data_IF_421340255576
#
_entry.id   IF_421340255576
#
_cell.length_a   1.000
_cell.length_b   1.000
_cell.length_c   1.000
_cell.angle_alpha   90.00
_cell.angle_beta   90.00
_cell.angle_gamma   90.00
#
_symmetry.space_group_name_H-M   'P 1'
#
loop_
_entity.id
_entity.type
_entity.pdbx_description
1 polymer ?
#
# COMPACT_ATOMS: atom_id res chain seq x y z
N UNK A 1 -1.10 -17.01 -19.11
CA UNK A 1 -0.14 -15.59 -19.19
C UNK A 1 -0.64 -14.97 -18.45
N UNK A 2 -0.43 -14.12 -17.26
CA UNK A 2 -1.05 -13.21 -16.86
C UNK A 2 -0.36 -11.92 -16.90
N UNK A 3 -1.33 -10.60 -17.62
CA UNK A 3 -0.07 -9.35 -18.06
C UNK A 3 0.65 -8.92 -17.18
N UNK A 4 1.77 -8.27 -17.64
CA UNK A 4 2.57 -7.62 -17.16
C UNK A 4 2.05 -6.55 -16.57
N UNK A 5 2.82 -6.11 -14.82
CA UNK A 5 2.30 -4.86 -14.26
C UNK A 5 2.35 -3.87 -15.23
N UNK A 6 1.39 -2.53 -15.38
CA UNK A 6 1.80 -1.60 -16.25
C UNK A 6 2.94 -0.55 -14.76
N UNK A 7 4.04 -0.39 -15.39
CA UNK A 7 4.51 0.78 -14.87
C UNK A 7 4.63 1.84 -15.72
N UNK A 8 5.08 2.92 -15.01
CA UNK A 8 5.88 4.14 -15.80
C UNK A 8 7.28 4.43 -15.00
N UNK A 9 8.31 5.26 -15.74
CA UNK A 9 9.70 5.29 -15.09
C UNK A 9 9.43 6.81 -14.19
N UNK A 10 9.88 6.77 -13.45
CA UNK A 10 9.89 7.86 -12.43
C UNK A 10 11.29 8.71 -12.08
N UNK A 11 11.60 9.96 -11.66
CA UNK A 11 12.98 10.02 -10.92
C UNK A 11 12.93 9.24 -9.47
N UNK A 12 13.93 8.34 -9.02
CA UNK A 12 13.89 8.11 -7.88
C UNK A 12 14.29 9.22 -6.84
N UNK A 13 14.33 9.84 -6.80
CA UNK A 13 14.53 11.15 -6.12
C UNK A 13 12.88 11.46 -5.60
N UNK A 14 12.09 10.98 -6.18
CA UNK A 14 10.42 11.23 -5.88
C UNK A 14 10.35 10.20 -4.64
N UNK A 15 10.77 9.18 -4.10
CA UNK A 15 10.46 7.90 -3.11
C UNK A 15 10.73 9.09 -2.14
N UNK A 16 11.24 9.58 -1.92
CA UNK A 16 10.99 10.88 -0.29
C UNK A 16 9.29 11.69 -0.20
N UNK A 17 9.18 11.74 -1.16
CA UNK A 17 7.39 12.26 -1.33
C UNK A 17 6.61 11.12 -0.80
N UNK A 18 6.73 9.88 -1.72
CA UNK A 18 6.04 8.76 -1.18
C UNK A 18 6.43 8.78 0.51
N UNK A 19 7.47 7.83 0.76
CA UNK A 19 7.73 8.07 2.29
C UNK A 19 7.28 8.89 3.01
N UNK A 20 7.25 10.30 2.73
CA UNK A 20 6.83 11.41 3.56
C UNK A 20 5.10 11.12 3.80
N UNK A 21 4.64 10.74 2.60
CA UNK A 21 3.41 10.28 2.68
C UNK A 21 2.79 9.24 3.46
N UNK A 22 3.81 7.87 3.38
CA UNK A 22 3.49 7.13 4.20
C UNK A 22 3.50 7.19 5.43
N UNK A 23 4.65 8.34 6.18
CA UNK A 23 4.28 8.73 7.54
C UNK A 23 3.43 9.63 7.55
N UNK A 24 2.21 10.21 7.12
CA UNK A 24 1.51 11.09 7.36
C UNK A 24 0.59 10.41 7.81
N UNK A 25 0.49 9.35 6.38
CA UNK A 25 -0.97 8.40 7.15
C UNK A 25 -0.86 7.44 8.09
N UNK A 26 0.37 7.07 8.38
CA UNK A 26 0.41 6.66 9.52
C UNK A 26 0.24 6.76 10.85
N UNK A 27 0.64 7.87 10.69
CA UNK A 27 0.79 9.41 12.13
C UNK A 27 -1.11 9.35 12.19
N UNK A 28 -1.98 9.68 10.93
CA UNK A 28 -3.16 9.82 11.25
C UNK A 28 -3.86 8.45 11.23
N UNK A 29 -3.67 7.45 10.87
CA UNK A 29 -4.46 5.96 11.76
C UNK A 29 -4.10 6.04 13.18
N UNK A 30 -3.16 6.45 13.74
CA UNK A 30 -2.70 6.30 14.92
C UNK A 30 -3.59 7.09 15.94
N UNK A 31 -3.78 8.57 15.26
CA UNK A 31 -4.80 9.18 15.87
C UNK A 31 -5.98 8.72 15.93
N UNK A 32 -6.63 8.25 14.59
CA UNK A 32 -7.93 7.81 14.23
C UNK A 32 -7.92 6.38 15.03
N UNK A 33 -7.09 5.30 15.60
CA UNK A 33 -7.31 3.97 16.20
C UNK A 33 -7.37 5.08 17.79
N UNK A 34 -6.67 6.34 18.42
CA UNK A 34 -7.16 6.58 19.82
C UNK A 34 -7.92 7.05 19.76
N UNK A 35 -9.11 7.74 18.64
CA UNK A 35 -10.63 8.09 18.25
C UNK A 35 -11.44 7.17 18.49
N UNK A 36 -11.59 6.15 18.16
CA UNK A 36 -12.34 4.78 17.99
C UNK A 36 -12.93 5.13 16.55
N UNK A 37 -12.20 5.74 15.48
CA UNK A 37 -12.36 6.05 14.03
C UNK A 37 -11.98 5.03 13.21
N UNK A 38 -12.30 3.84 13.33
CA UNK A 38 -11.86 2.31 12.90
C UNK A 38 -12.17 2.21 11.21
N UNK A 39 -12.84 2.78 10.51
CA UNK A 39 -12.68 2.81 9.07
C UNK A 39 -11.45 3.63 8.81
N UNK A 40 -11.73 5.01 9.03
CA UNK A 40 -10.48 6.08 8.96
C UNK A 40 -9.11 5.79 8.77
N UNK A 41 -8.93 5.19 9.93
CA UNK A 41 -7.79 4.16 10.56
C UNK A 41 -7.32 3.04 10.31
N UNK A 42 -8.46 2.19 8.84
CA UNK A 42 -8.32 1.23 8.17
C UNK A 42 -7.66 1.90 7.48
N UNK A 43 -8.35 2.70 6.21
CA UNK A 43 -8.24 3.75 4.97
C UNK A 43 -6.69 4.35 5.04
N UNK A 44 -6.39 4.86 6.36
CA UNK A 44 -5.13 5.38 6.46
C UNK A 44 -3.93 4.23 6.74
N UNK A 45 -3.64 3.28 7.44
CA UNK A 45 -3.51 2.14 7.33
C UNK A 45 -3.07 1.47 6.05
N UNK A 46 -4.60 1.35 5.11
CA UNK A 46 -3.83 1.30 3.64
C UNK A 46 -3.55 1.89 2.88
N UNK A 47 -3.68 3.10 2.85
CA UNK A 47 -2.98 4.66 2.14
C UNK A 47 -1.47 4.41 2.35
N UNK A 48 -0.81 4.37 3.47
CA UNK A 48 0.40 4.21 4.41
C UNK A 48 0.92 2.93 3.98
N UNK A 49 0.84 1.86 3.42
CA UNK A 49 1.13 0.76 2.86
C UNK A 49 1.68 0.66 1.74
N UNK A 50 0.72 1.55 0.58
CA UNK A 50 0.59 1.06 -0.84
C UNK A 50 1.69 2.96 -1.17
N UNK A 51 1.38 3.75 -0.36
CA UNK A 51 2.63 4.85 -0.54
C UNK A 51 4.25 4.10 0.11
N UNK A 52 4.36 3.22 0.74
CA UNK A 52 5.12 2.95 1.21
C UNK A 52 6.16 1.84 0.32
N UNK A 53 5.53 1.21 -0.38
CA UNK A 53 5.92 0.28 -1.95
C UNK A 53 5.91 1.38 -2.61
N UNK A 54 5.10 2.64 -3.12
CA UNK A 54 5.73 3.25 -3.65
C UNK A 54 6.59 3.72 -3.70
N UNK A 55 7.56 4.09 -2.53
CA UNK A 55 8.57 4.69 -1.86
C UNK A 55 10.05 3.58 -2.57
N UNK A 56 9.37 2.69 -2.22
CA UNK A 56 10.34 1.45 -2.48
C UNK A 56 10.75 0.85 -3.88
N UNK A 57 9.50 1.46 -4.98
CA UNK A 57 9.86 0.56 -6.58
C UNK A 57 10.50 2.46 -6.74
N UNK A 58 10.16 3.51 -6.44
CA UNK A 58 10.73 4.42 -7.22
C UNK A 58 12.42 4.52 -6.48
N UNK A 59 12.71 4.61 -5.19
CA UNK A 59 13.99 4.49 -4.89
C UNK A 59 15.01 3.40 -5.47
N UNK A 60 14.63 2.24 -5.87
CA UNK A 60 15.11 0.98 -5.93
C UNK A 60 15.33 1.02 -7.43
N UNK A 61 14.45 0.84 -8.10
CA UNK A 61 13.85 0.90 -9.65
C UNK A 61 13.78 2.05 -10.37
N UNK A 62 13.08 3.42 -10.09
CA UNK A 62 12.95 4.25 -10.62
C UNK A 62 11.66 4.10 -11.49
N UNK A 63 10.52 3.49 -10.71
CA UNK A 63 9.56 3.02 -11.16
C UNK A 63 8.31 3.03 -10.36
N UNK A 64 6.75 3.67 -10.60
CA UNK A 64 5.83 3.62 -10.37
C UNK A 64 4.62 2.50 -10.90
N UNK A 65 3.93 1.63 -10.33
CA UNK A 65 2.84 1.20 -10.73
C UNK A 65 1.74 2.09 -10.96
N UNK A 66 1.26 2.10 -12.39
CA UNK A 66 -0.08 2.60 -12.78
C UNK A 66 -1.07 1.75 -13.17
N UNK A 67 -1.38 0.87 -12.88
CA UNK A 67 -2.12 -0.47 -12.60
C UNK A 67 -3.59 0.18 -11.85
N UNK A 68 -4.58 0.66 -12.08
CA UNK A 68 -6.06 0.76 -11.30
C UNK A 68 -6.11 -1.07 -10.48
N UNK A 69 -5.63 -1.82 -10.59
CA UNK A 69 -5.88 -3.06 -9.68
C UNK A 69 -4.45 -3.03 -8.95
N UNK A 70 -4.87 -3.11 -7.76
CA UNK A 70 -4.29 -2.78 -5.90
C UNK A 70 -3.48 -4.31 -6.05
N UNK A 71 -4.04 -5.32 -6.81
CA UNK A 71 -2.65 -6.41 -6.44
C UNK A 71 -2.03 -6.76 -7.21
N UNK A 72 -1.86 -5.27 -8.28
CA UNK A 72 -0.97 -5.70 -9.39
C UNK A 72 0.90 -4.83 -8.43
N UNK A 73 0.35 -4.05 -7.31
CA UNK A 73 0.94 -3.65 -6.51
C UNK A 73 2.48 -4.85 -6.02
N UNK A 74 1.19 -5.47 -5.31
CA UNK A 74 1.89 -7.02 -4.76
C UNK A 74 2.68 -7.47 -5.54
N UNK A 75 2.37 -7.99 -6.63
CA UNK A 75 3.10 -8.98 -7.81
C UNK A 75 3.99 -7.96 -8.07
N UNK A 76 3.98 -6.17 -8.21
CA UNK A 76 5.60 -5.87 -8.31
C UNK A 76 6.68 -6.00 -7.41
N UNK A 77 6.29 -5.94 -6.53
CA UNK A 77 6.77 -5.82 -5.11
C UNK A 77 7.90 -7.77 -5.11
N UNK A 78 6.98 -8.62 -5.03
CA UNK A 78 7.50 -9.48 -5.22
C UNK A 78 8.53 -9.91 -6.49
N UNK A 79 8.23 -9.62 -7.65
CA UNK A 79 8.92 -9.39 -8.69
C UNK A 79 10.02 -9.15 -9.05
N UNK A 80 9.91 -7.97 -8.04
CA UNK A 80 11.70 -6.99 -8.38
C UNK A 80 12.55 -6.97 -6.85
N UNK A 81 11.92 -7.77 -5.82
CA UNK A 81 12.84 -7.97 -4.64
C UNK A 81 12.52 -9.28 -4.15
N UNK A 82 13.50 -10.27 -4.76
CA UNK A 82 13.66 -11.72 -4.68
C UNK A 82 13.66 -12.53 -2.74
N UNK A 83 13.53 -11.30 -2.03
CA UNK A 83 13.67 -11.84 -0.51
C UNK A 83 12.63 -12.33 -0.29
N UNK A 84 12.58 -13.10 0.97
CA UNK A 84 11.29 -13.78 2.55
C UNK A 84 10.96 -11.91 2.44
N UNK A 85 11.71 -11.39 3.30
CA UNK A 85 10.98 -10.26 3.85
C UNK A 85 10.79 -9.28 3.00
N UNK A 86 10.54 -9.47 1.53
CA UNK A 86 9.75 -8.71 0.75
C UNK A 86 8.26 -9.61 0.26
N UNK A 87 8.45 -10.71 0.34
CA UNK A 87 7.18 -12.28 0.35
C UNK A 87 6.38 -11.45 1.20
N UNK A 88 6.56 -11.53 2.40
CA UNK A 88 5.86 -11.22 3.58
C UNK A 88 5.57 -9.97 4.03
N UNK A 89 6.39 -8.85 3.41
CA UNK A 89 5.71 -7.54 3.36
C UNK A 89 4.71 -7.38 2.23
N UNK A 90 4.78 -8.50 1.10
CA UNK A 90 3.59 -8.18 0.24
C UNK A 90 2.51 -8.84 0.57
N UNK A 91 2.59 -9.91 0.96
CA UNK A 91 1.61 -10.86 1.94
C UNK A 91 0.74 -9.78 2.84
N UNK A 92 1.55 -9.09 3.47
CA UNK A 92 0.89 -8.20 4.44
C UNK A 92 0.23 -7.21 3.77
N UNK A 93 1.00 -6.30 2.75
CA UNK A 93 0.32 -5.23 1.80
C UNK A 93 -0.94 -6.11 1.32
N UNK A 94 -0.87 -6.98 0.95
CA UNK A 94 -2.52 -7.74 0.31
C UNK A 94 -3.55 -7.67 0.95
N UNK A 95 -3.35 -8.20 2.10
CA UNK A 95 -4.37 -8.29 3.24
C UNK A 95 -4.81 -7.16 3.42
N UNK A 96 -3.97 -6.01 3.70
CA UNK A 96 -4.57 -4.60 3.29
C UNK A 96 -5.25 -4.06 2.56
N UNK A 97 -4.51 -3.90 1.26
CA UNK A 97 -5.65 -4.14 0.25
C UNK A 97 -6.97 -4.92 0.03
N UNK A 98 -7.03 -5.88 0.26
CA UNK A 98 -7.93 -6.72 0.60
C UNK A 98 -9.25 -6.21 1.26
N UNK A 99 -9.02 -5.88 2.72
CA UNK A 99 -9.53 -4.72 3.37
C UNK A 99 -10.20 -3.84 2.76
N UNK A 100 -9.35 -2.50 1.75
CA UNK A 100 -9.88 -1.76 1.29
C UNK A 100 -11.11 -2.08 0.13
N UNK A 101 -11.14 -3.16 -0.65
CA UNK A 101 -12.21 -3.80 -0.96
C UNK A 101 -13.06 -4.21 -0.22
N UNK A 102 -13.17 -4.75 0.43
CA UNK A 102 -14.41 -4.71 1.36
C UNK A 102 -15.27 -3.67 2.01
N UNK A 103 -14.49 -2.76 2.33
CA UNK A 103 -14.65 -1.46 2.66
C UNK A 103 -15.49 -0.70 1.39
N UNK A 104 -15.22 -0.31 0.51
CA UNK A 104 -15.42 0.14 -0.97
C UNK A 104 -16.81 -0.70 -1.40
N UNK A 105 -16.66 -1.90 -1.51
CA UNK A 105 -17.73 -2.50 -2.09
C UNK A 105 -19.16 -3.32 -1.23
N UNK A 106 -18.54 -3.65 0.19
CA UNK A 106 -19.33 -3.94 1.14
C UNK A 106 -19.59 -2.72 1.79
N UNK A 107 -21.10 -2.61 2.36
CA UNK A 107 -21.41 -1.33 3.06
C UNK A 107 -21.19 -2.07 4.53
N UNK A 108 -19.77 -2.41 5.14
CA UNK A 108 -19.68 -2.87 6.06
C UNK A 108 -18.62 -1.90 7.04
N UNK A 109 -18.96 -1.18 7.92
CA UNK A 109 -18.21 -0.50 9.04
C UNK A 109 -17.25 -1.48 9.38
N UNK A 110 -15.87 -0.69 9.95
CA UNK A 110 -14.83 -1.93 10.70
C UNK A 110 -15.24 -1.08 12.24
N UNK A 111 -14.32 -2.05 12.84
CA UNK A 111 -14.90 -2.32 14.53
C UNK A 111 -13.29 -2.41 14.97
N UNK A 112 -13.20 -2.24 16.19
CA UNK A 112 -12.05 -2.64 16.94
C UNK A 112 -12.07 -3.92 16.92
N UNK A 113 -12.28 -4.39 16.73
CA UNK A 113 -12.32 -6.14 16.22
C UNK A 113 -11.96 -6.42 15.03
N UNK A 114 -11.29 -5.89 14.05
CA UNK A 114 -11.21 -6.05 12.83
C UNK A 114 -9.40 -5.67 12.61
#
# INVERSE_FOLDING_TARGET
MESKVKTIKIDKAKYSGFLKKAKEFISSMEDDLAKERWNSACLNAIHSAISANDALLACFHGIRSISPKHDDAVRLLISLFKTEEAKKNAEHLQELIRRKNLLEYQDKLFSGSD
#
